data_IF_610054177897
#
_entry.id   IF_610054177897
#
_cell.length_a   1.000
_cell.length_b   1.000
_cell.length_c   1.000
_cell.angle_alpha   90.00
_cell.angle_beta   90.00
_cell.angle_gamma   90.00
#
_symmetry.space_group_name_H-M   'P 1'
#
loop_
_entity.id
_entity.type
_entity.pdbx_description
1 polymer ?
#
# COMPACT_ATOMS: atom_id res chain seq x y z
N UNK A 1 31.40 5.54 -4.23
CA UNK A 1 30.65 6.00 -2.67
C UNK A 1 30.62 7.63 -2.34
N UNK A 2 29.33 7.34 -2.17
CA UNK A 2 28.23 9.24 -2.10
C UNK A 2 28.51 9.77 -1.09
N UNK A 3 28.75 10.73 -0.69
CA UNK A 3 28.91 11.44 0.18
C UNK A 3 28.02 11.58 1.57
N UNK A 4 27.68 12.35 2.34
CA UNK A 4 26.90 11.81 3.47
C UNK A 4 25.92 13.45 3.13
N UNK A 5 26.64 14.60 2.27
CA UNK A 5 25.12 15.25 1.93
C UNK A 5 24.27 14.77 0.67
N UNK A 6 24.48 13.32 -0.36
CA UNK A 6 24.26 12.81 -1.34
C UNK A 6 23.10 11.81 -1.17
N UNK A 7 23.32 10.93 0.35
CA UNK A 7 22.56 10.21 0.95
C UNK A 7 21.71 10.83 2.00
N UNK A 8 21.91 12.18 2.46
CA UNK A 8 20.70 12.95 3.33
C UNK A 8 19.86 13.42 2.14
N UNK A 9 20.19 13.64 1.07
CA UNK A 9 19.35 14.56 -0.20
C UNK A 9 18.82 13.22 -1.03
N UNK A 10 19.11 12.37 -0.92
CA UNK A 10 18.52 10.97 -1.22
C UNK A 10 17.62 10.52 -0.53
N UNK A 11 18.05 10.11 1.30
CA UNK A 11 16.63 9.61 1.91
C UNK A 11 15.50 10.58 1.91
N UNK A 12 15.77 12.49 1.79
CA UNK A 12 14.88 13.03 2.16
C UNK A 12 14.11 13.17 0.66
N UNK A 13 14.54 12.48 -0.70
CA UNK A 13 13.57 12.46 -1.83
C UNK A 13 12.99 11.36 -1.71
N UNK A 14 13.57 9.82 -1.11
CA UNK A 14 12.82 8.96 -1.08
C UNK A 14 11.73 9.11 0.17
N UNK A 15 11.58 10.32 0.88
CA UNK A 15 10.87 10.44 1.95
C UNK A 15 9.66 11.03 1.17
N UNK A 16 9.55 11.81 0.76
CA UNK A 16 8.94 12.63 -0.27
C UNK A 16 7.96 11.61 -1.35
N UNK A 17 8.55 10.74 -1.70
CA UNK A 17 8.20 9.87 -2.59
C UNK A 17 7.15 9.14 -1.94
N UNK A 18 7.12 8.49 -0.77
CA UNK A 18 6.51 7.88 0.18
C UNK A 18 4.88 8.09 0.51
N UNK A 19 5.21 9.85 0.78
CA UNK A 19 3.75 10.18 1.50
C UNK A 19 2.32 9.91 0.73
N UNK A 20 2.83 9.69 -0.62
CA UNK A 20 1.40 9.02 -1.49
C UNK A 20 0.82 7.84 -0.65
N UNK A 21 2.22 7.05 -0.23
CA UNK A 21 1.38 5.56 0.24
C UNK A 21 0.52 6.13 1.77
N UNK A 22 0.61 7.63 2.42
CA UNK A 22 -0.07 7.40 3.84
C UNK A 22 -1.72 6.78 3.27
N UNK A 23 -2.60 6.85 2.33
CA UNK A 23 -3.79 6.26 2.27
C UNK A 23 -3.17 5.51 0.60
N UNK A 24 -3.34 4.19 1.12
CA UNK A 24 -2.86 2.64 -0.05
C UNK A 24 -4.25 1.70 -0.05
N UNK A 25 -4.85 1.73 -0.91
CA UNK A 25 -5.75 1.02 -1.79
C UNK A 25 -5.50 0.04 -1.89
N UNK A 26 -6.00 -0.96 -1.83
CA UNK A 26 -5.76 -2.39 -2.10
C UNK A 26 -7.27 -2.76 -2.95
N UNK A 27 -6.60 -3.08 -4.67
CA UNK A 27 -7.67 -3.59 -4.88
C UNK A 27 -8.38 -5.05 -4.53
N UNK A 28 -9.72 -5.36 -5.08
CA UNK A 28 -10.33 -6.25 -5.14
C UNK A 28 -11.19 -6.58 -5.83
N UNK A 29 -10.89 -7.13 -7.20
CA UNK A 29 -12.12 -6.96 -8.52
C UNK A 29 -13.42 -7.94 -8.16
N UNK A 30 -13.54 -8.74 -7.53
CA UNK A 30 -14.82 -9.71 -6.97
C UNK A 30 -15.33 -9.25 -6.15
N UNK A 31 -14.93 -7.85 -5.57
CA UNK A 31 -16.20 -6.73 -5.04
C UNK A 31 -17.49 -6.29 -6.49
N UNK A 32 -16.82 -6.21 -7.63
CA UNK A 32 -17.76 -5.28 -8.95
C UNK A 32 -18.37 -6.96 -9.68
N UNK A 33 -20.02 -5.68 -10.21
CA UNK A 33 -19.69 -6.87 -11.49
C UNK A 33 -19.24 -7.61 -12.27
N UNK A 34 -18.57 -6.57 -13.13
CA UNK A 34 -17.86 -6.67 -13.96
C UNK A 34 -16.64 -5.49 -14.07
N UNK A 35 -15.52 -5.95 -15.04
CA UNK A 35 -14.23 -5.31 -14.88
C UNK A 35 -14.41 -3.98 -15.25
N UNK A 36 -15.82 -3.29 -16.32
CA UNK A 36 -15.98 -1.61 -16.76
C UNK A 36 -16.44 -0.88 -15.37
N UNK A 37 -17.08 -1.51 -14.43
CA UNK A 37 -17.50 -0.77 -12.86
C UNK A 37 -16.27 -1.05 -11.89
N UNK A 38 -15.53 -1.99 -12.02
CA UNK A 38 -14.33 -2.06 -11.27
C UNK A 38 -13.32 -0.57 -11.35
N UNK A 39 -13.25 -1.08 -13.43
CA UNK A 39 -12.41 0.48 -13.80
C UNK A 39 -12.46 1.97 -13.46
N UNK A 40 -14.25 1.92 -13.16
CA UNK A 40 -14.94 3.36 -12.79
C UNK A 40 -14.39 3.90 -11.41
N UNK A 41 -14.75 2.44 -10.75
CA UNK A 41 -14.50 2.35 -8.91
C UNK A 41 -13.10 2.99 -9.02
N UNK A 42 -12.17 2.60 -9.45
CA UNK A 42 -10.70 2.93 -9.27
C UNK A 42 -10.24 4.51 -9.73
N UNK A 43 -10.99 5.05 -10.98
CA UNK A 43 -10.98 5.97 -11.05
C UNK A 43 -11.49 7.08 -10.51
N UNK A 44 -13.11 6.72 -9.64
CA UNK A 44 -13.63 7.30 -8.73
C UNK A 44 -12.38 7.77 -7.37
N UNK A 45 -11.83 6.64 -6.75
CA UNK A 45 -11.18 6.71 -5.83
C UNK A 45 -9.69 7.32 -6.26
N UNK A 46 -9.40 7.46 -7.76
CA UNK A 46 -8.36 8.06 -7.48
C UNK A 46 -8.61 10.19 -7.21
N UNK A 47 -10.17 10.44 -8.45
CA UNK A 47 -10.45 11.76 -8.02
C UNK A 47 -10.66 11.99 -6.59
N UNK A 48 -11.14 11.29 -5.83
CA UNK A 48 -10.90 11.50 -4.56
C UNK A 48 -9.80 11.42 -3.79
N UNK A 49 -8.66 11.48 -4.48
CA UNK A 49 -7.55 12.04 -3.89
C UNK A 49 -6.66 10.79 -3.23
N UNK A 50 -6.79 9.44 -3.52
CA UNK A 50 -5.96 8.26 -3.58
C UNK A 50 -4.74 8.45 -4.41
N UNK A 51 -3.46 8.35 -3.65
CA UNK A 51 -2.02 8.44 -4.29
C UNK A 51 -1.71 7.07 -4.05
N UNK A 52 -1.79 6.02 -3.61
CA UNK A 52 -1.48 4.77 -3.96
C UNK A 52 -2.48 3.83 -4.33
N UNK A 53 -1.63 2.56 -5.36
CA UNK A 53 -3.31 1.46 -5.66
C UNK A 53 -2.13 0.60 -5.99
N UNK A 54 -2.71 -0.32 -5.21
CA UNK A 54 -1.88 -1.86 -5.15
C UNK A 54 -3.10 -2.75 -6.05
N UNK A 55 -2.38 -3.37 -7.16
CA UNK A 55 -2.91 -4.52 -8.26
C UNK A 55 -2.66 -5.52 -7.26
N UNK A 56 -4.17 -6.35 -6.53
CA UNK A 56 -3.64 -7.59 -5.83
C UNK A 56 -4.80 -8.16 -6.42
N UNK A 57 -4.76 -8.90 -7.36
CA UNK A 57 -5.58 -10.10 -7.97
C UNK A 57 -5.07 -11.34 -8.14
N UNK A 58 -4.97 -12.20 -7.08
CA UNK A 58 -4.23 -13.41 -7.12
C UNK A 58 -4.82 -14.90 -7.51
N UNK A 59 -6.11 -14.56 -8.14
CA UNK A 59 -6.91 -15.51 -9.45
C UNK A 59 -6.58 -15.20 -10.95
N UNK A 60 -5.51 -14.55 -10.78
CA UNK A 60 -5.66 -13.71 -12.31
C UNK A 60 -3.95 -14.76 -13.10
N UNK A 61 -4.65 -15.00 -14.10
CA UNK A 61 -3.41 -15.45 -14.82
C UNK A 61 -2.00 -14.29 -15.12
N UNK A 62 -1.01 -14.52 -15.42
CA UNK A 62 0.27 -13.45 -15.46
C UNK A 62 -0.61 -12.52 -16.61
N UNK A 63 -0.70 -12.61 -18.01
CA UNK A 63 -1.34 -12.30 -18.87
C UNK A 63 -2.51 -11.22 -18.95
N UNK A 64 -3.52 -11.52 -17.86
CA UNK A 64 -4.70 -10.92 -17.82
C UNK A 64 -4.65 -10.07 -16.57
N UNK A 65 -3.23 -10.25 -15.87
CA UNK A 65 -2.76 -9.51 -14.56
C UNK A 65 -2.10 -8.32 -15.25
N UNK A 66 -1.19 -8.63 -16.25
CA UNK A 66 -0.18 -7.80 -16.81
C UNK A 66 -1.34 -6.47 -18.01
N UNK A 67 -2.24 -7.31 -18.34
CA UNK A 67 -3.24 -6.82 -19.65
C UNK A 67 -3.85 -5.27 -18.55
N UNK A 68 -4.54 -5.44 -17.10
CA UNK A 68 -4.87 -5.56 -15.91
C UNK A 68 -4.07 -4.22 -15.49
N UNK A 69 -2.92 -3.99 -15.22
CA UNK A 69 -2.12 -3.46 -14.75
C UNK A 69 -1.57 -2.60 -15.96
N UNK A 70 -1.33 -2.78 -17.46
CA UNK A 70 -1.77 -1.68 -18.09
C UNK A 70 -3.09 -0.52 -18.11
N UNK A 71 -4.39 -0.97 -17.90
CA UNK A 71 -4.90 0.08 -17.61
C UNK A 71 -4.89 0.92 -16.86
N UNK A 72 -4.58 0.04 -15.08
CA UNK A 72 -4.32 0.59 -14.34
C UNK A 72 -2.54 2.21 -14.06
N UNK A 73 -1.79 1.49 -14.81
CA UNK A 73 -0.90 2.28 -15.26
C UNK A 73 -1.20 3.44 -15.71
N UNK A 74 -2.04 3.81 -16.84
CA UNK A 74 -2.69 4.67 -17.36
C UNK A 74 -3.57 5.38 -16.65
N UNK A 75 -4.59 5.31 -15.74
CA UNK A 75 -5.23 5.44 -14.91
C UNK A 75 -4.58 6.32 -13.59
N UNK A 76 -3.65 5.86 -13.33
CA UNK A 76 -2.80 6.25 -11.71
C UNK A 76 -1.98 7.36 -12.24
N UNK A 77 -1.59 7.26 -13.75
CA UNK A 77 -0.51 8.09 -14.18
C UNK A 77 -1.21 9.67 -14.72
N UNK A 78 -2.28 9.44 -15.13
CA UNK A 78 -3.43 10.61 -15.26
C UNK A 78 -3.70 11.20 -13.86
N UNK A 79 -3.98 10.54 -13.00
CA UNK A 79 -3.38 11.18 -11.73
C UNK A 79 -3.05 11.41 -10.58
N UNK A 80 -1.27 10.92 -11.42
CA UNK A 80 0.10 11.45 -10.72
C UNK A 80 0.00 10.31 -9.00
N UNK A 81 -0.77 9.62 -9.20
CA UNK A 81 -0.83 8.14 -8.21
C UNK A 81 0.38 7.21 -8.44
N UNK A 82 0.67 6.24 -7.45
CA UNK A 82 1.71 5.22 -7.62
C UNK A 82 0.80 4.19 -7.95
N UNK A 83 1.11 3.22 -8.98
CA UNK A 83 0.93 1.84 -9.14
C UNK A 83 1.61 1.10 -8.43
N UNK A 84 1.59 0.10 -7.62
CA UNK A 84 2.27 -0.93 -7.17
C UNK A 84 1.40 -2.36 -7.48
N UNK A 85 2.74 -3.41 -7.76
CA UNK A 85 2.17 -4.45 -8.24
C UNK A 85 1.82 -5.88 -7.23
N UNK A 86 1.21 -6.55 -6.62
CA UNK A 86 1.21 -7.63 -5.14
C UNK A 86 2.21 -8.49 -6.20
N UNK A 87 3.48 -8.84 -5.70
CA UNK A 87 4.20 -10.34 -5.68
C UNK A 87 5.03 -10.12 -6.73
N UNK A 88 4.71 -9.57 -7.71
CA UNK A 88 4.97 -9.85 -9.33
C UNK A 88 5.97 -8.48 -10.00
N UNK A 89 7.63 -8.27 -9.10
CA UNK A 89 8.26 -7.15 -10.37
C UNK A 89 8.63 -7.41 -11.44
N UNK A 90 8.49 -8.70 -11.60
CA UNK A 90 8.67 -8.69 -13.66
C UNK A 90 7.64 -7.82 -14.28
N UNK A 91 6.37 -8.37 -13.73
CA UNK A 91 5.36 -7.54 -14.36
C UNK A 91 5.22 -5.80 -13.81
N UNK A 92 5.50 -5.81 -12.61
CA UNK A 92 5.79 -4.33 -12.38
C UNK A 92 6.94 -3.43 -12.74
N UNK A 93 7.74 -4.11 -13.50
CA UNK A 93 9.26 -3.21 -14.10
C UNK A 93 8.55 -3.46 -15.37
N UNK A 94 7.69 -4.43 -16.03
CA UNK A 94 7.41 -4.04 -17.70
C UNK A 94 6.22 -3.46 -17.90
N UNK A 95 5.46 -3.14 -16.91
CA UNK A 95 4.54 -2.09 -16.97
C UNK A 95 4.85 -1.01 -17.13
N UNK A 96 6.01 -0.43 -15.95
CA UNK A 96 6.62 0.75 -15.95
C UNK A 96 5.75 1.14 -14.29
N UNK A 97 4.93 0.23 -13.41
CA UNK A 97 4.49 0.73 -12.21
C UNK A 97 5.55 1.01 -11.01
N UNK A 98 5.01 1.70 -10.13
CA UNK A 98 6.31 2.69 -9.08
C UNK A 98 7.30 1.82 -8.19
N UNK A 99 6.02 0.35 -8.28
CA UNK A 99 6.85 -0.76 -6.90
C UNK A 99 6.04 -2.24 -6.77
N UNK A 100 6.67 -2.97 -5.89
CA UNK A 100 6.23 -4.17 -5.47
C UNK A 100 5.83 -3.80 -4.05
N UNK A 101 4.78 -4.83 -4.25
CA UNK A 101 4.24 -5.00 -2.51
C UNK A 101 4.22 -6.68 -2.46
N UNK A 102 5.33 -7.06 -1.70
CA UNK A 102 5.91 -8.68 -0.94
C UNK A 102 4.90 -9.26 0.17
N UNK A 103 5.03 -10.25 0.18
CA UNK A 103 4.11 -11.09 1.10
C UNK A 103 5.42 -11.19 2.35
N UNK A 104 4.96 -11.81 3.31
CA UNK A 104 5.62 -11.99 4.49
C UNK A 104 7.02 -13.43 4.43
N UNK A 105 6.23 -14.04 3.21
CA UNK A 105 6.60 -15.82 2.66
C UNK A 105 7.55 -15.49 1.85
N UNK A 106 7.85 -14.39 1.05
CA UNK A 106 8.13 -13.90 -0.21
C UNK A 106 9.26 -14.20 -0.50
N UNK A 107 10.04 -13.73 -1.63
CA UNK A 107 10.90 -13.18 -2.01
C UNK A 107 11.96 -12.29 -1.46
N UNK A 108 13.09 -12.21 -0.63
CA UNK A 108 13.44 -10.96 0.07
C UNK A 108 13.27 -9.48 -0.95
N UNK A 109 13.14 -8.81 0.16
CA UNK A 109 13.00 -7.17 -0.44
C UNK A 109 14.82 -7.16 -1.33
N UNK A 110 15.97 -7.20 -0.45
CA UNK A 110 17.15 -6.94 -1.14
C UNK A 110 17.77 -7.37 -2.38
N UNK A 111 16.90 -8.59 -2.77
CA UNK A 111 16.93 -9.45 -4.08
C UNK A 111 15.94 -9.00 -5.06
N UNK A 112 15.03 -8.04 -4.83
CA UNK A 112 14.22 -7.54 -5.59
C UNK A 112 14.59 -5.98 -6.00
N UNK A 113 15.77 -5.32 -4.99
CA UNK A 113 16.13 -4.22 -5.24
C UNK A 113 17.35 -4.24 -5.86
N UNK A 114 18.14 -5.96 -5.68
CA UNK A 114 19.10 -6.20 -6.48
C UNK A 114 18.82 -6.20 -7.91
N UNK A 115 17.94 -6.36 -8.61
CA UNK A 115 17.21 -7.19 -9.93
C UNK A 115 16.55 -5.96 -10.65
N UNK A 116 15.67 -4.70 -9.70
CA UNK A 116 14.99 -4.18 -10.08
C UNK A 116 14.95 -2.37 -8.98
N UNK A 117 16.05 -1.92 -9.65
CA UNK A 117 16.97 -0.86 -8.93
C UNK A 117 16.00 0.55 -8.68
N UNK A 118 14.74 0.53 -9.60
CA UNK A 118 14.01 1.75 -9.29
C UNK A 118 12.68 1.12 -8.78
N UNK A 119 12.70 0.22 -7.87
CA UNK A 119 11.22 -0.07 -7.55
C UNK A 119 11.21 -0.03 -6.35
N UNK A 120 9.92 0.78 -6.04
CA UNK A 120 9.29 0.41 -3.95
C UNK A 120 9.27 -0.24 -3.87
N UNK A 121 10.09 -1.19 -2.66
CA UNK A 121 9.30 -2.38 -2.52
C UNK A 121 8.76 -2.16 -0.82
N UNK A 122 7.65 -2.72 -0.85
CA UNK A 122 7.05 -2.87 0.09
C UNK A 122 7.17 -4.22 0.69
N UNK A 123 6.79 -4.43 2.22
CA UNK A 123 6.29 -6.02 2.86
C UNK A 123 5.48 -6.18 3.75
N UNK A 124 4.45 -6.96 3.83
CA UNK A 124 3.28 -7.54 4.81
C UNK A 124 3.80 -8.19 5.42
N UNK A 125 3.68 -7.34 6.89
CA UNK A 125 4.27 -7.99 8.11
C UNK A 125 3.04 -8.52 9.27
N UNK A 126 3.61 -9.48 10.26
CA UNK A 126 2.26 -10.07 10.85
C UNK A 126 3.13 -9.74 12.44
N UNK A 127 3.86 -9.39 12.86
CA UNK A 127 4.97 -9.31 14.03
C UNK A 127 5.99 -8.67 14.08
N UNK A 128 6.46 -8.47 15.24
CA UNK A 128 7.65 -7.68 15.60
C UNK A 128 8.73 -7.55 14.48
N UNK A 129 9.48 -9.16 14.74
CA UNK A 129 10.16 -9.65 14.02
C UNK A 129 10.28 -9.89 12.77
N UNK A 130 8.79 -9.85 12.24
CA UNK A 130 8.26 -9.89 10.80
C UNK A 130 9.01 -8.34 10.07
N UNK A 131 8.43 -7.38 10.67
CA UNK A 131 9.03 -5.97 10.72
C UNK A 131 10.44 -5.55 10.98
N UNK A 132 11.44 -6.24 11.53
CA UNK A 132 12.73 -6.14 11.51
C UNK A 132 13.41 -6.80 10.62
N UNK A 133 13.11 -8.11 9.82
CA UNK A 133 13.24 -8.34 9.28
C UNK A 133 13.10 -7.95 7.77
N UNK A 134 11.90 -7.29 7.68
CA UNK A 134 11.40 -6.75 6.32
C UNK A 134 13.01 -5.01 6.68
N UNK A 135 12.81 -4.51 7.51
CA UNK A 135 13.77 -3.42 7.56
C UNK A 135 15.30 -3.43 7.26
N UNK A 136 15.94 -4.77 8.03
CA UNK A 136 17.15 -5.72 7.75
C UNK A 136 17.24 -5.45 6.09
N UNK A 137 16.42 -6.45 5.20
CA UNK A 137 15.94 -6.70 4.31
C UNK A 137 16.48 -5.23 3.31
N UNK A 138 15.84 -4.01 3.62
CA UNK A 138 15.98 -3.19 2.79
C UNK A 138 14.75 -2.50 2.36
N UNK A 139 13.48 -3.10 2.95
CA UNK A 139 12.23 -2.76 2.28
C UNK A 139 12.07 -1.40 2.90
N UNK A 140 11.51 -0.45 1.35
CA UNK A 140 10.65 0.98 1.86
C UNK A 140 9.69 1.13 2.43
N UNK A 141 8.48 0.19 2.78
CA UNK A 141 7.66 0.35 3.91
C UNK A 141 7.38 -1.25 4.15
N UNK A 142 6.56 -1.29 5.37
CA UNK A 142 5.79 -2.15 5.66
C UNK A 142 4.25 -2.13 5.92
N UNK A 143 3.32 -3.08 5.89
CA UNK A 143 2.08 -3.03 5.79
C UNK A 143 1.95 -3.88 7.25
N UNK A 144 1.50 -3.38 8.46
CA UNK A 144 1.18 -4.47 9.73
C UNK A 144 -0.51 -4.96 10.14
N UNK A 145 -0.54 -5.79 9.98
CA UNK A 145 -1.80 -6.56 9.92
C UNK A 145 -1.97 -7.87 10.99
N UNK A 146 -3.57 -8.50 11.05
CA UNK A 146 -4.75 -7.23 10.88
C UNK A 146 -4.84 -6.16 12.03
N UNK A 147 -5.14 -4.90 12.49
CA UNK A 147 -5.27 -4.06 13.07
C UNK A 147 -6.46 -4.71 14.33
N UNK A 148 -7.32 -4.48 13.68
CA UNK A 148 -8.71 -4.94 13.79
C UNK A 148 -9.43 -6.50 13.18
N UNK A 149 -10.23 -6.88 13.90
CA UNK A 149 -11.07 -8.12 13.28
C UNK A 149 -11.34 -7.61 12.26
N UNK A 150 -11.51 -8.81 10.97
CA UNK A 150 -11.88 -8.66 9.68
C UNK A 150 -12.38 -10.09 9.22
N UNK A 151 -13.11 -10.13 8.15
CA UNK A 151 -13.36 -11.79 7.56
C UNK A 151 -12.44 -12.45 6.76
N UNK A 152 -11.48 -11.73 6.17
CA UNK A 152 -10.42 -12.49 5.52
C UNK A 152 -9.26 -12.45 6.06
N UNK A 153 -9.15 -12.33 7.10
CA UNK A 153 -8.21 -12.93 8.11
C UNK A 153 -8.51 -13.80 9.88
N UNK A 154 -9.87 -13.92 9.83
CA UNK A 154 -10.40 -14.58 10.90
C UNK A 154 -9.88 -15.84 10.92
N UNK A 155 -9.23 -16.72 9.37
CA UNK A 155 -8.69 -17.61 10.07
C UNK A 155 -6.98 -17.73 10.39
N UNK A 156 -6.71 -16.57 10.39
CA UNK A 156 -4.97 -16.37 10.48
C UNK A 156 -4.89 -15.98 12.06
N UNK A 157 -5.63 -16.41 12.86
CA UNK A 157 -5.82 -15.86 14.50
C UNK A 157 -6.43 -14.44 14.90
N UNK A 158 -6.36 -13.86 16.36
CA UNK A 158 -6.71 -12.65 16.44
C UNK A 158 -6.28 -11.39 15.89
N UNK A 159 -6.75 -10.50 15.95
CA UNK A 159 -6.16 -8.69 15.70
C UNK A 159 -4.94 -8.77 16.42
N UNK A 160 -4.13 -7.87 15.74
CA UNK A 160 -3.00 -7.63 16.78
C UNK A 160 -3.22 -6.28 17.55
N UNK A 161 -4.22 -5.55 16.93
CA UNK A 161 -4.58 -4.64 17.93
C UNK A 161 -3.72 -2.92 18.24
N UNK A 162 -3.71 -2.17 18.23
CA UNK A 162 -3.28 -0.78 18.64
C UNK A 162 -1.90 -0.85 19.61
N UNK A 163 -1.83 -1.80 20.42
CA UNK A 163 -0.73 -1.66 21.39
C UNK A 163 0.50 -2.49 20.84
N UNK A 164 0.16 -3.33 19.59
CA UNK A 164 1.08 -4.25 18.24
C UNK A 164 1.66 -3.36 17.98
N UNK A 165 0.26 -2.32 16.94
CA UNK A 165 0.95 -1.76 15.68
C UNK A 165 1.89 -0.32 16.63
N UNK A 166 1.88 0.34 17.90
CA UNK A 166 2.73 1.08 18.84
C UNK A 166 3.65 0.64 18.89
N UNK A 167 4.03 -0.85 19.37
CA UNK A 167 5.31 -1.89 19.30
C UNK A 167 6.09 -1.67 18.35
N UNK A 168 5.60 -1.94 16.89
CA UNK A 168 6.12 -1.87 16.21
C UNK A 168 6.58 -0.92 15.15
N UNK A 169 5.75 0.82 15.39
CA UNK A 169 6.32 1.71 14.66
C UNK A 169 6.99 2.58 15.58
N UNK A 170 7.13 2.16 16.95
CA UNK A 170 8.89 2.46 17.68
C UNK A 170 9.86 1.70 17.71
N UNK A 171 9.62 0.44 16.90
CA UNK A 171 10.97 -0.49 16.82
C UNK A 171 11.70 -0.17 15.39
N UNK A 172 10.76 0.23 14.32
CA UNK A 172 11.06 0.07 13.23
C UNK A 172 11.51 1.65 12.41
N UNK A 173 12.28 2.04 11.51
CA UNK A 173 12.30 3.38 11.03
C UNK A 173 11.30 3.11 9.46
N UNK A 174 10.83 2.51 9.52
CA UNK A 174 10.33 2.09 8.09
C UNK A 174 9.25 2.53 8.31
N UNK A 175 8.47 3.86 7.05
CA UNK A 175 7.18 3.91 7.09
C UNK A 175 5.95 2.60 7.06
N UNK A 176 4.68 2.46 8.22
CA UNK A 176 4.53 1.27 8.84
C UNK A 176 2.41 1.90 8.30
N UNK A 177 2.12 0.98 7.16
CA UNK A 177 0.65 1.46 7.16
C UNK A 177 -0.30 0.41 7.51
N UNK A 178 -1.02 0.85 8.93
CA UNK A 178 -1.73 0.06 9.33
C UNK A 178 -2.91 -0.62 8.43
N UNK A 179 -3.36 -1.78 8.62
CA UNK A 179 -4.05 -2.65 7.62
C UNK A 179 -4.95 -3.58 8.37
N UNK A 180 -6.14 -3.80 8.15
CA UNK A 180 -7.12 -5.29 8.55
C UNK A 180 -8.14 -4.33 9.23
N UNK A 181 -9.63 -4.24 8.83
CA UNK A 181 -10.45 -3.72 9.58
C UNK A 181 -10.86 -2.25 10.12
N UNK A 182 -9.72 -1.26 9.14
CA UNK A 182 -9.71 0.25 9.09
C UNK A 182 -11.06 0.58 8.36
N UNK A 183 -11.33 1.61 8.73
CA UNK A 183 -12.60 2.36 8.79
C UNK A 183 -12.47 3.39 9.19
N UNK A 184 -12.96 4.67 8.38
CA UNK A 184 -12.86 5.85 8.09
C UNK A 184 -12.61 6.47 9.82
N UNK A 185 -13.19 6.23 10.98
CA UNK A 185 -13.51 6.54 11.91
C UNK A 185 -12.14 5.93 12.80
N UNK A 186 -11.71 5.18 12.60
CA UNK A 186 -10.22 4.11 13.31
C UNK A 186 -9.18 4.68 12.45
N UNK A 187 -9.16 5.56 11.08
CA UNK A 187 -8.16 6.23 11.27
C UNK A 187 -6.67 7.01 11.81
N UNK A 188 -7.66 7.98 12.89
CA UNK A 188 -6.99 8.36 13.98
C UNK A 188 -6.50 7.92 14.86
N UNK A 189 -6.91 6.95 15.48
CA UNK A 189 -6.27 5.54 16.22
C UNK A 189 -5.11 5.52 16.26
N UNK A 190 -5.24 5.06 14.79
CA UNK A 190 -3.76 4.12 13.70
C UNK A 190 -2.75 5.15 14.07
N UNK A 191 -2.97 6.37 13.51
CA UNK A 191 -1.89 7.44 13.33
C UNK A 191 -1.85 8.08 14.46
N UNK A 192 -2.39 8.19 15.85
CA UNK A 192 -1.78 7.79 17.02
C UNK A 192 -1.03 6.88 17.80
N UNK A 193 -1.05 5.64 17.10
CA UNK A 193 -0.47 4.56 17.78
C UNK A 193 1.48 4.87 16.55
N UNK A 194 1.76 6.03 15.59
CA UNK A 194 2.79 6.38 14.86
C UNK A 194 2.62 5.70 13.81
N UNK A 195 1.52 5.17 13.16
CA UNK A 195 0.99 4.18 11.57
C UNK A 195 1.29 5.55 10.86
N UNK A 196 2.58 5.39 9.73
CA UNK A 196 2.77 6.42 8.40
C UNK A 196 1.49 7.02 7.92
N UNK A 197 0.15 5.77 7.51
CA UNK A 197 -0.60 5.62 7.02
C UNK A 197 -1.14 4.79 7.15
N UNK A 198 -2.63 4.32 6.09
CA UNK A 198 -3.48 3.11 6.15
C UNK A 198 -3.84 2.51 5.04
N UNK A 199 -3.73 1.02 5.11
CA UNK A 199 -4.30 0.65 4.09
C UNK A 199 -5.61 -0.08 4.10
N UNK A 200 -6.26 -0.12 2.70
CA UNK A 200 -7.83 -0.65 2.43
C UNK A 200 -7.74 -1.31 1.81
N UNK A 201 -9.02 -2.08 2.24
CA UNK A 201 -9.51 -3.06 0.92
C UNK A 201 -11.08 -3.00 0.74
N UNK A 202 -12.05 -3.13 1.72
CA UNK A 202 -13.45 -3.17 1.59
C UNK A 202 -13.81 -1.98 1.42
N UNK A 203 -13.41 -1.24 2.70
CA UNK A 203 -14.30 0.37 3.19
C UNK A 203 -14.38 1.40 1.69
N UNK A 204 -13.38 1.19 1.46
CA UNK A 204 -13.95 2.65 0.52
C UNK A 204 -14.11 1.48 -0.77
N UNK A 205 -14.37 0.40 -1.29
CA UNK A 205 -15.03 -0.41 -2.38
C UNK A 205 -16.75 -0.64 -2.19
N UNK A 206 -16.80 -0.92 -0.37
CA UNK A 206 -17.99 -0.98 -0.50
C UNK A 206 -19.01 0.82 -0.31
N UNK A 207 -18.54 1.17 -0.36
CA UNK A 207 -19.24 2.68 -0.37
C UNK A 207 -20.01 2.94 -1.61
N UNK A 208 -21.10 3.23 -1.69
CA UNK A 208 -21.87 3.81 -2.74
C UNK A 208 -21.67 5.43 -3.16
N UNK A 209 -20.23 6.23 -2.35
CA UNK A 209 -19.97 7.14 -3.48
C UNK A 209 -18.37 7.27 -2.89
N UNK A 210 -17.67 6.09 -3.47
CA UNK A 210 -16.11 5.92 -3.92
C UNK A 210 -15.47 7.54 -3.74
N UNK A 211 -15.81 8.61 -4.69
CA UNK A 211 -15.08 9.49 -4.51
C UNK A 211 -15.20 10.29 -2.80
N UNK A 212 -16.22 10.27 -2.61
CA UNK A 212 -16.48 11.23 -1.37
C UNK A 212 -15.81 10.69 -0.44
N UNK A 213 -15.67 9.60 -0.49
CA UNK A 213 -15.59 8.58 0.29
C UNK A 213 -14.18 8.61 0.67
N UNK A 214 -13.22 8.36 -0.32
CA UNK A 214 -11.75 8.31 -0.52
C UNK A 214 -11.50 9.82 -0.10
N UNK A 215 -12.39 11.21 -0.25
CA UNK A 215 -11.75 12.05 0.06
C UNK A 215 -11.58 12.52 1.41
N UNK A 216 -13.24 12.04 1.86
CA UNK A 216 -12.89 12.07 3.78
C UNK A 216 -11.58 11.28 4.02
N UNK A 217 -10.90 10.53 3.51
CA UNK A 217 -10.06 9.87 4.07
C UNK A 217 -8.85 10.35 3.94
N UNK A 218 -8.62 11.22 2.95
CA UNK A 218 -7.27 12.01 2.68
C UNK A 218 -7.35 13.15 3.58
N UNK A 219 -8.16 13.70 4.28
CA UNK A 219 -8.25 14.94 5.71
C UNK A 219 -7.55 14.42 6.61
N UNK A 220 -7.38 12.97 7.07
CA UNK A 220 -6.49 12.42 7.83
C UNK A 220 -4.91 12.76 7.76
N UNK A 221 -4.51 13.25 6.90
CA UNK A 221 -3.25 13.34 6.29
C UNK A 221 -3.02 14.52 5.66
N UNK A 222 -3.49 15.90 6.09
CA UNK A 222 -3.31 17.19 5.73
C UNK A 222 -3.57 17.15 3.99
N UNK A 223 -4.58 16.85 3.35
CA UNK A 223 -4.53 16.93 2.36
C UNK A 223 -5.35 18.18 2.12
N UNK A 224 -4.94 18.92 0.73
CA UNK A 224 -5.36 20.06 0.55
C UNK A 224 -6.45 20.22 -0.08
N UNK A 225 -7.68 21.08 0.74
CA UNK A 225 -8.39 21.33 -0.09
C UNK A 225 -8.07 21.66 -1.64
N UNK A 226 -9.34 20.92 -2.50
CA UNK A 226 -9.34 20.42 -3.99
C UNK A 226 -9.66 22.03 -4.23
#
# INVERSE_FOLDING_TARGET
MYTLKEKSSYKMQTLKDLNDLRLYLITDRSLFKNKKYFLTAVEEALIGGVKALQLREKDLPDSELTKLGIQLRILTSNYKAKLIINSRADIAEKIGADGVHLTETSVHANEIKSNFLDLIVGVSTHSLEGAHLAETQGADYITFSPIYETPSKASYGPPQGLDSLRQVTQAVRLPVLALGGITLHRVPECLEQGAFGVALISDIWDSSHIKQHSFKYTQNFGGNTL
#
